data_IF_884254344103
#
_entry.id   IF_884254344103
#
_cell.length_a   1.000
_cell.length_b   1.000
_cell.length_c   1.000
_cell.angle_alpha   90.00
_cell.angle_beta   90.00
_cell.angle_gamma   90.00
#
_symmetry.space_group_name_H-M   'P 1'
#
loop_
_entity.id
_entity.type
_entity.pdbx_description
1 polymer ?
#
# COMPACT_ATOMS: atom_id res chain seq x y z
N UNK A 1 12.81 -21.18 -10.25
CA UNK A 1 14.39 -21.50 -9.77
C UNK A 1 13.95 -20.40 -8.32
N UNK A 2 14.44 -21.06 -6.85
CA UNK A 2 15.07 -20.22 -6.06
C UNK A 2 16.01 -19.21 -5.68
N UNK A 3 16.08 -18.07 -6.98
CA UNK A 3 17.29 -18.24 -7.23
C UNK A 3 17.21 -16.62 -5.98
N UNK A 4 18.24 -16.18 -5.17
CA UNK A 4 18.53 -15.65 -4.61
C UNK A 4 17.00 -15.33 -2.94
N UNK A 5 16.23 -16.41 -2.99
CA UNK A 5 15.73 -16.87 -2.20
C UNK A 5 15.90 -17.03 -0.75
N UNK A 6 15.61 -16.14 0.47
CA UNK A 6 16.35 -16.89 1.93
C UNK A 6 15.00 -18.01 1.99
N UNK A 7 15.83 -19.19 2.87
CA UNK A 7 15.13 -19.82 2.88
C UNK A 7 15.60 -20.34 4.41
N UNK A 8 14.78 -20.84 5.22
CA UNK A 8 14.54 -21.78 6.76
C UNK A 8 14.48 -22.91 6.76
N UNK A 9 15.40 -23.42 6.56
CA UNK A 9 15.00 -24.91 7.07
C UNK A 9 15.17 -25.45 8.76
N UNK A 10 14.01 -26.36 9.23
CA UNK A 10 13.99 -26.63 10.69
C UNK A 10 13.40 -28.04 10.91
N UNK A 11 14.57 -28.72 11.00
CA UNK A 11 14.78 -30.26 11.18
C UNK A 11 15.74 -30.41 12.27
N UNK A 12 15.26 -31.35 13.20
CA UNK A 12 16.84 -32.00 14.16
C UNK A 12 17.32 -33.17 13.34
N UNK A 13 16.83 -33.49 12.36
CA UNK A 13 17.63 -34.78 11.66
C UNK A 13 18.94 -33.84 10.79
N UNK A 14 19.93 -34.17 11.05
CA UNK A 14 21.30 -33.59 10.45
C UNK A 14 21.59 -34.48 9.23
N UNK A 15 21.23 -35.42 9.07
CA UNK A 15 20.62 -35.55 7.24
C UNK A 15 19.68 -35.20 6.97
N UNK A 16 18.94 -34.92 7.12
CA UNK A 16 18.02 -34.17 6.09
C UNK A 16 17.79 -33.03 5.74
N UNK A 17 18.69 -32.27 6.88
CA UNK A 17 19.37 -30.70 6.81
C UNK A 17 20.19 -30.65 5.98
N UNK A 18 21.19 -31.79 5.92
CA UNK A 18 22.20 -31.81 5.00
C UNK A 18 21.98 -32.20 3.61
N UNK A 19 20.63 -33.29 3.59
CA UNK A 19 20.05 -32.57 1.92
C UNK A 19 19.49 -31.68 1.76
N UNK A 20 18.46 -31.25 2.37
CA UNK A 20 18.10 -29.89 1.92
C UNK A 20 19.06 -29.24 1.26
N UNK A 21 19.52 -28.71 2.56
CA UNK A 21 21.24 -27.94 1.66
C UNK A 21 21.70 -28.23 0.38
N UNK A 22 21.66 -29.79 -0.02
CA UNK A 22 22.36 -29.78 -1.20
C UNK A 22 21.31 -29.58 -2.16
N UNK A 23 20.34 -30.30 -1.93
CA UNK A 23 18.85 -29.44 -3.32
C UNK A 23 18.93 -28.33 -3.14
N UNK A 24 18.30 -27.34 -2.28
CA UNK A 24 18.17 -25.79 -2.44
C UNK A 24 19.10 -25.55 -3.13
N UNK A 25 20.18 -25.68 -2.43
CA UNK A 25 21.61 -24.92 -3.40
C UNK A 25 21.88 -25.18 -4.69
N UNK A 26 20.89 -26.50 -5.48
CA UNK A 26 21.24 -26.70 -6.78
C UNK A 26 19.91 -25.81 -7.72
N UNK A 27 18.78 -24.92 -6.68
CA UNK A 27 18.19 -23.68 -6.94
C UNK A 27 18.65 -22.57 -6.65
N UNK A 28 20.14 -22.16 -6.12
CA UNK A 28 20.65 -20.84 -5.82
C UNK A 28 19.90 -19.92 -5.16
N UNK A 29 19.51 -21.07 -3.79
CA UNK A 29 18.89 -20.32 -2.49
C UNK A 29 19.95 -20.42 -1.05
N UNK A 30 19.43 -19.11 -0.63
CA UNK A 30 19.91 -18.75 0.47
C UNK A 30 19.61 -19.38 1.79
N UNK A 31 20.46 -20.15 2.28
CA UNK A 31 20.12 -21.41 3.22
C UNK A 31 20.57 -21.10 4.64
N UNK A 32 19.78 -21.00 5.33
CA UNK A 32 19.97 -21.09 7.17
C UNK A 32 19.15 -22.00 7.30
N UNK A 33 19.90 -22.82 8.63
CA UNK A 33 19.05 -24.29 9.00
C UNK A 33 19.14 -23.72 10.67
N UNK A 34 18.42 -24.37 11.23
CA UNK A 34 17.72 -24.89 12.90
C UNK A 34 17.75 -26.00 12.63
N UNK A 35 18.22 -26.92 13.90
CA UNK A 35 17.81 -28.20 14.45
C UNK A 35 16.79 -28.18 15.66
N UNK A 36 16.39 -27.11 16.37
CA UNK A 36 15.27 -27.11 17.29
C UNK A 36 14.38 -25.56 16.80
N UNK A 37 12.86 -26.00 17.58
CA UNK A 37 12.16 -25.13 17.32
C UNK A 37 12.87 -23.37 18.19
N UNK A 38 13.00 -23.29 19.40
CA UNK A 38 13.57 -22.42 20.18
C UNK A 38 14.92 -21.31 19.28
N UNK A 39 15.83 -22.44 18.42
CA UNK A 39 16.60 -21.87 18.12
C UNK A 39 16.26 -21.13 16.38
N UNK A 40 15.60 -21.73 15.63
CA UNK A 40 14.40 -20.74 14.73
C UNK A 40 13.92 -19.81 15.01
N UNK A 41 12.97 -19.97 16.14
CA UNK A 41 12.30 -18.82 16.56
C UNK A 41 12.96 -17.48 16.98
N UNK A 42 14.01 -17.97 17.95
CA UNK A 42 14.78 -16.61 17.52
C UNK A 42 15.66 -16.11 16.09
N UNK A 43 15.33 -16.98 15.61
CA UNK A 43 16.57 -16.83 13.99
C UNK A 43 15.26 -15.85 13.29
N UNK A 44 14.18 -16.29 13.37
CA UNK A 44 13.00 -15.66 12.82
C UNK A 44 12.68 -14.46 13.34
N UNK A 45 12.93 -13.73 14.53
CA UNK A 45 12.76 -12.73 15.46
C UNK A 45 14.08 -11.57 14.77
N UNK A 46 15.20 -12.09 14.99
CA UNK A 46 15.98 -11.10 14.54
C UNK A 46 16.46 -11.18 13.22
N UNK A 47 16.52 -12.14 12.41
CA UNK A 47 16.75 -11.69 10.85
C UNK A 47 15.68 -12.06 9.93
N UNK A 48 14.66 -11.08 10.32
CA UNK A 48 13.59 -11.13 8.58
C UNK A 48 14.10 -10.39 7.90
N UNK A 49 13.52 -10.56 6.77
CA UNK A 49 12.67 -11.37 6.28
C UNK A 49 12.88 -12.92 5.66
N UNK A 50 12.51 -13.79 5.68
CA UNK A 50 12.64 -14.75 5.00
C UNK A 50 11.10 -15.23 4.14
N UNK A 51 12.33 -15.86 2.76
CA UNK A 51 10.89 -15.85 1.73
C UNK A 51 10.21 -17.40 1.89
N UNK A 52 10.68 -18.65 2.62
CA UNK A 52 10.15 -19.99 2.41
C UNK A 52 10.72 -20.35 3.75
N UNK A 53 9.94 -20.86 4.60
CA UNK A 53 10.44 -21.93 6.10
C UNK A 53 10.16 -23.35 5.64
N UNK A 54 10.99 -24.09 5.96
CA UNK A 54 10.60 -25.95 5.81
C UNK A 54 10.49 -26.00 7.12
N UNK A 55 9.34 -26.60 7.49
CA UNK A 55 8.95 -26.93 9.04
C UNK A 55 8.94 -28.37 8.92
N UNK A 56 9.42 -29.15 9.86
CA UNK A 56 9.11 -30.54 10.50
C UNK A 56 8.31 -29.95 11.77
N UNK A 57 7.80 -31.44 11.79
CA UNK A 57 6.30 -30.98 12.63
C UNK A 57 6.86 -31.88 13.92
N UNK A 58 7.91 -33.09 13.90
CA UNK A 58 8.22 -33.28 15.37
C UNK A 58 10.24 -32.38 15.80
N UNK A 59 9.86 -31.89 16.24
CA UNK A 59 11.03 -30.93 17.13
C UNK A 59 11.26 -31.53 18.22
N UNK A 60 12.66 -31.55 18.62
CA UNK A 60 12.95 -32.06 19.99
C UNK A 60 12.58 -31.10 21.48
N UNK A 61 12.09 -30.21 21.45
CA UNK A 61 11.92 -29.13 22.38
C UNK A 61 10.32 -27.92 22.08
N UNK A 62 10.05 -28.20 20.79
CA UNK A 62 8.91 -28.11 20.78
C UNK A 62 8.10 -28.76 19.38
N UNK A 63 6.15 -28.17 19.63
CA UNK A 63 5.69 -28.94 18.68
C UNK A 63 5.59 -28.44 17.15
N UNK A 64 6.00 -28.71 15.98
CA UNK A 64 6.01 -27.98 14.94
C UNK A 64 5.04 -27.23 14.50
N UNK A 65 3.70 -27.72 14.91
CA UNK A 65 2.17 -26.90 14.74
C UNK A 65 2.45 -25.51 15.88
N UNK A 66 2.88 -25.39 17.01
CA UNK A 66 3.01 -24.62 17.81
C UNK A 66 4.21 -23.61 17.39
N UNK A 67 5.11 -24.01 16.67
CA UNK A 67 6.43 -23.40 16.03
C UNK A 67 5.73 -22.34 14.74
N UNK A 68 4.98 -23.16 13.91
CA UNK A 68 4.08 -22.29 12.57
C UNK A 68 3.02 -21.18 13.22
N UNK A 69 2.41 -21.64 14.86
CA UNK A 69 1.73 -20.44 14.96
C UNK A 69 2.41 -19.15 15.58
N UNK A 70 3.65 -19.54 16.00
CA UNK A 70 4.44 -18.62 16.57
C UNK A 70 5.46 -17.90 15.49
N UNK A 71 5.34 -18.39 14.26
CA UNK A 71 5.92 -17.83 13.33
C UNK A 71 4.86 -16.82 12.77
N UNK A 72 3.61 -17.38 11.89
CA UNK A 72 2.57 -16.54 12.19
C UNK A 72 2.34 -15.00 13.02
N UNK A 73 2.67 -14.85 14.19
CA UNK A 73 1.88 -14.16 15.23
C UNK A 73 3.44 -13.03 14.83
N UNK A 74 4.42 -13.50 14.42
CA UNK A 74 5.54 -12.70 13.79
C UNK A 74 6.15 -12.14 12.24
N UNK A 75 5.77 -13.23 11.61
CA UNK A 75 5.53 -12.89 9.86
C UNK A 75 4.50 -13.40 9.67
N UNK A 76 3.67 -12.99 8.96
CA UNK A 76 2.18 -13.35 8.46
C UNK A 76 2.45 -13.48 6.84
N UNK A 77 3.58 -12.83 6.11
CA UNK A 77 3.96 -12.78 4.70
C UNK A 77 5.10 -13.71 4.18
N UNK A 78 5.55 -14.64 5.15
CA UNK A 78 6.59 -15.69 4.80
C UNK A 78 5.68 -17.17 4.58
N UNK A 79 6.06 -17.86 2.99
CA UNK A 79 5.65 -19.25 2.97
C UNK A 79 6.39 -20.26 3.71
N UNK A 80 5.23 -20.97 4.65
CA UNK A 80 5.49 -22.67 5.26
C UNK A 80 5.34 -23.77 4.79
N UNK A 81 5.94 -24.46 4.16
CA UNK A 81 5.85 -25.63 4.25
C UNK A 81 6.34 -26.50 5.21
N UNK A 82 5.67 -27.51 5.09
CA UNK A 82 5.72 -28.45 6.34
C UNK A 82 6.22 -29.82 5.85
N UNK A 83 7.08 -30.28 6.26
CA UNK A 83 7.90 -31.78 5.98
C UNK A 83 7.48 -32.83 7.05
N UNK A 84 6.43 -33.65 6.30
CA UNK A 84 5.80 -34.55 7.12
C UNK A 84 6.51 -36.10 7.48
N UNK A 85 6.89 -36.52 8.44
CA UNK A 85 7.53 -38.67 8.04
C UNK A 85 6.42 -38.89 8.09
N UNK A 86 6.57 -40.19 8.92
CA UNK A 86 5.13 -41.44 8.76
C UNK A 86 4.12 -41.31 9.10
N UNK A 87 3.35 -40.25 8.88
CA UNK A 87 1.59 -39.83 9.30
C UNK A 87 1.14 -40.11 8.02
N UNK A 88 0.95 -39.55 7.07
CA UNK A 88 -0.04 -39.60 5.73
C UNK A 88 -0.80 -38.09 5.45
N UNK A 89 -1.21 -38.17 4.39
CA UNK A 89 -2.79 -37.19 4.10
C UNK A 89 -3.06 -36.10 5.72
N UNK A 90 -3.42 -36.74 6.67
CA UNK A 90 -3.91 -36.58 7.66
C UNK A 90 -3.10 -35.32 8.32
N UNK A 91 -2.16 -35.65 8.80
CA UNK A 91 -0.98 -34.72 9.39
C UNK A 91 -0.59 -33.39 8.49
N UNK A 92 -0.44 -33.85 6.96
CA UNK A 92 -0.44 -32.85 6.17
C UNK A 92 -1.61 -31.80 5.98
N UNK A 93 -3.06 -31.93 6.13
CA UNK A 93 -4.42 -31.73 6.16
C UNK A 93 -4.32 -30.89 7.27
N UNK A 94 -3.83 -31.28 8.47
CA UNK A 94 -3.87 -30.37 9.97
C UNK A 94 -3.01 -29.04 9.83
N UNK A 95 -1.79 -29.52 9.19
CA UNK A 95 -1.00 -28.59 8.99
C UNK A 95 -1.32 -27.42 8.24
N UNK A 96 -2.22 -27.31 7.06
CA UNK A 96 -2.69 -26.24 6.30
C UNK A 96 -3.84 -26.10 6.91
N UNK A 97 -4.45 -26.08 7.64
CA UNK A 97 -6.02 -25.71 8.46
C UNK A 97 -5.21 -25.04 9.71
N UNK A 98 -4.15 -25.05 9.89
CA UNK A 98 -3.31 -24.55 11.05
C UNK A 98 -2.66 -23.38 10.38
N UNK A 99 -2.39 -23.45 8.82
CA UNK A 99 -2.02 -22.23 8.48
C UNK A 99 -0.47 -22.14 7.69
N UNK A 100 -0.10 -23.39 7.52
CA UNK A 100 0.75 -24.05 6.42
C UNK A 100 0.15 -23.47 4.68
N UNK A 101 1.07 -23.38 4.35
CA UNK A 101 0.96 -22.83 2.43
C UNK A 101 1.14 -24.02 1.43
N UNK A 102 1.92 -25.30 2.36
CA UNK A 102 2.06 -27.03 1.73
C UNK A 102 2.34 -27.25 3.01
N UNK A 103 2.59 -28.64 2.02
CA UNK A 103 2.99 -29.50 2.78
C UNK A 103 4.00 -30.92 1.90
N UNK A 104 4.72 -31.42 2.48
CA UNK A 104 5.93 -32.12 1.36
C UNK A 104 5.98 -33.72 2.19
N UNK A 105 6.30 -34.51 1.93
CA UNK A 105 6.77 -35.88 2.41
C UNK A 105 8.07 -36.18 2.48
N UNK A 106 8.56 -36.38 3.78
CA UNK A 106 10.16 -36.59 3.74
C UNK A 106 10.96 -37.44 3.12
N UNK A 107 10.05 -38.42 2.41
CA UNK A 107 10.62 -39.59 2.45
C UNK A 107 11.06 -39.29 0.64
N UNK A 108 9.81 -38.43 -0.07
CA UNK A 108 10.03 -37.89 -1.49
C UNK A 108 11.01 -37.43 -1.76
N UNK A 109 11.59 -36.12 -0.57
CA UNK A 109 13.17 -35.91 -0.65
C UNK A 109 13.84 -36.95 -0.85
N UNK A 110 14.08 -38.03 0.14
CA UNK A 110 14.87 -38.72 0.31
C UNK A 110 15.30 -40.17 -1.36
N UNK A 111 14.25 -40.09 -2.35
CA UNK A 111 14.09 -41.38 -3.08
C UNK A 111 14.31 -40.70 -4.88
N UNK A 112 14.85 -39.57 -5.11
CA UNK A 112 14.82 -38.95 -6.60
C UNK A 112 16.12 -38.58 -7.10
N UNK A 113 16.02 -38.90 -8.25
CA UNK A 113 17.30 -37.83 -8.33
C UNK A 113 17.14 -36.69 -9.30
N UNK A 114 15.51 -36.63 -9.70
CA UNK A 114 15.32 -35.28 -10.10
C UNK A 114 14.12 -34.59 -8.97
N UNK A 115 14.40 -33.59 -8.67
CA UNK A 115 13.63 -32.75 -7.55
C UNK A 115 12.74 -31.85 -8.41
N UNK A 116 11.94 -31.98 -9.31
CA UNK A 116 11.43 -30.93 -10.23
C UNK A 116 10.03 -30.92 -9.54
N UNK A 117 9.64 -31.66 -8.80
CA UNK A 117 8.32 -31.69 -8.06
C UNK A 117 8.78 -30.80 -6.76
N UNK A 118 10.22 -31.13 -6.35
CA UNK A 118 10.30 -30.36 -5.21
C UNK A 118 10.42 -29.02 -5.34
N UNK A 119 10.60 -28.67 -6.61
CA UNK A 119 10.91 -27.05 -6.57
C UNK A 119 9.81 -26.56 -7.02
N UNK A 120 9.08 -27.05 -7.59
CA UNK A 120 7.15 -26.56 -7.96
C UNK A 120 6.51 -26.77 -6.85
N UNK A 121 6.43 -27.50 -5.54
CA UNK A 121 5.71 -27.93 -4.29
C UNK A 121 6.38 -26.31 -4.04
N UNK A 122 7.58 -25.92 -3.49
CA UNK A 122 7.70 -24.65 -2.95
C UNK A 122 7.69 -23.24 -3.95
N UNK A 123 7.75 -23.06 -4.92
CA UNK A 123 7.35 -22.22 -6.14
C UNK A 123 6.20 -21.90 -5.89
N UNK A 124 4.80 -22.82 -5.82
CA UNK A 124 3.69 -22.72 -5.47
C UNK A 124 3.20 -22.21 -3.91
N UNK A 125 3.94 -22.79 -3.06
CA UNK A 125 3.71 -22.32 -1.46
C UNK A 125 3.77 -21.02 -1.49
N UNK A 126 5.07 -20.06 -2.14
CA UNK A 126 5.54 -18.87 -2.34
C UNK A 126 4.51 -18.06 -2.76
N UNK A 127 4.23 -18.61 -4.14
CA UNK A 127 3.43 -17.88 -4.79
C UNK A 127 1.91 -17.53 -4.63
N UNK A 128 1.46 -18.76 -3.73
CA UNK A 128 -0.02 -18.45 -2.90
C UNK A 128 0.31 -17.54 -1.95
N UNK A 129 0.97 -17.57 -1.08
CA UNK A 129 1.69 -16.68 0.27
C UNK A 129 1.49 -15.28 -0.01
N UNK A 130 2.60 -14.98 -1.35
CA UNK A 130 2.48 -13.70 -1.97
C UNK A 130 1.10 -13.29 -2.30
N UNK A 131 0.55 -14.21 -3.28
CA UNK A 131 -1.01 -13.94 -3.88
C UNK A 131 -2.03 -13.25 -2.57
N UNK A 132 -1.80 -13.91 -1.48
CA UNK A 132 -2.32 -13.76 0.14
C UNK A 132 -2.09 -12.37 0.43
N UNK A 133 -1.08 -11.91 0.88
CA UNK A 133 -0.11 -10.69 1.20
C UNK A 133 -0.54 -9.45 0.37
N UNK A 134 -0.49 -10.13 -1.02
CA UNK A 134 -0.87 -8.61 -2.07
C UNK A 134 -2.74 -8.57 -2.11
N UNK A 135 -3.34 -9.62 -1.90
CA UNK A 135 -4.76 -9.40 -1.48
C UNK A 135 -5.31 -9.03 -0.27
N UNK A 136 -4.85 -9.12 1.14
CA UNK A 136 -4.39 -8.46 2.15
C UNK A 136 -4.34 -7.18 2.24
N UNK A 137 -3.02 -6.37 1.57
CA UNK A 137 -3.05 -5.24 1.28
C UNK A 137 -3.44 -4.63 0.44
N UNK A 138 -4.04 -5.17 -0.68
CA UNK A 138 -5.15 -3.99 -1.37
C UNK A 138 -6.70 -4.24 -0.68
N UNK A 139 -7.06 -5.36 0.05
CA UNK A 139 -8.39 -4.87 1.25
C UNK A 139 -8.10 -3.79 1.68
N UNK A 140 -6.80 -3.53 2.78
CA UNK A 140 -6.23 -3.16 2.93
C UNK A 140 -6.20 -1.45 3.27
N UNK A 141 -5.82 -0.94 1.64
CA UNK A 141 -5.88 -0.03 0.82
C UNK A 141 -6.95 0.28 0.48
N UNK A 142 -8.24 -0.93 0.47
CA UNK A 142 -9.76 -0.16 0.12
C UNK A 142 -10.15 0.24 1.56
N UNK A 143 -9.81 -0.24 2.60
CA UNK A 143 -10.01 -0.11 3.42
C UNK A 143 -10.18 1.47 4.32
N UNK A 144 -8.40 1.44 4.53
CA UNK A 144 -7.84 2.81 4.45
C UNK A 144 -8.43 4.18 3.81
N UNK A 145 -8.85 3.79 2.07
CA UNK A 145 -9.29 3.99 1.40
C UNK A 145 -10.88 4.96 1.63
N UNK A 146 -11.76 3.77 2.15
CA UNK A 146 -13.08 4.25 2.32
C UNK A 146 -13.37 5.23 3.62
N UNK A 147 -12.22 5.09 4.48
CA UNK A 147 -12.60 5.59 6.08
C UNK A 147 -11.77 7.02 5.15
N UNK A 148 -10.96 7.38 4.65
CA UNK A 148 -10.26 8.76 4.93
C UNK A 148 -11.71 9.32 3.77
N UNK A 149 -11.93 9.03 2.64
CA UNK A 149 -13.53 9.55 1.57
C UNK A 149 -14.47 9.53 2.88
N UNK A 150 -14.69 8.73 3.45
CA UNK A 150 -16.15 8.97 5.23
C UNK A 150 -15.55 10.71 5.68
N UNK A 151 -14.50 10.23 6.44
CA UNK A 151 -13.88 11.31 7.60
C UNK A 151 -13.45 12.65 6.32
N UNK A 152 -13.12 12.68 5.49
CA UNK A 152 -13.13 14.11 4.46
C UNK A 152 -14.75 14.57 4.37
N UNK A 153 -15.39 13.51 3.52
CA UNK A 153 -16.93 14.34 3.47
C UNK A 153 -17.70 14.76 4.63
N UNK A 154 -17.83 13.82 5.46
CA UNK A 154 -18.45 14.05 6.83
C UNK A 154 -18.30 15.51 7.44
N UNK A 155 -16.66 15.98 7.45
CA UNK A 155 -16.66 17.39 7.68
C UNK A 155 -17.04 18.24 7.48
N UNK A 156 -17.08 18.34 6.26
CA UNK A 156 -17.51 19.56 5.77
C UNK A 156 -19.24 19.70 5.42
N UNK A 157 -19.92 18.16 5.46
CA UNK A 157 -21.16 17.84 5.83
C UNK A 157 -22.05 18.41 7.19
N UNK A 158 -20.56 17.90 8.14
CA UNK A 158 -21.29 18.19 9.40
C UNK A 158 -21.17 19.89 9.41
N UNK A 159 -20.38 20.41 8.57
CA UNK A 159 -20.02 22.01 9.12
C UNK A 159 -21.41 22.64 8.26
N UNK A 160 -22.08 22.23 7.40
CA UNK A 160 -23.21 22.97 6.43
C UNK A 160 -24.32 22.07 7.40
N UNK A 161 -24.57 21.13 7.61
CA UNK A 161 -25.76 20.64 8.52
C UNK A 161 -25.67 21.79 9.82
N UNK A 162 -24.74 21.52 10.57
CA UNK A 162 -24.68 23.16 12.06
C UNK A 162 -25.11 24.13 11.58
N UNK A 163 -24.19 24.95 10.31
CA UNK A 163 -25.06 26.25 9.69
C UNK A 163 -26.12 26.11 9.57
N UNK A 164 -26.65 25.16 9.20
CA UNK A 164 -28.31 25.25 8.95
C UNK A 164 -29.47 25.09 10.04
N UNK A 165 -28.70 23.88 11.25
CA UNK A 165 -29.38 23.82 12.05
C UNK A 165 -29.44 25.69 12.99
N UNK A 166 -28.46 26.06 13.02
CA UNK A 166 -28.16 27.38 13.56
C UNK A 166 -29.46 28.19 12.96
N UNK A 167 -29.53 28.35 11.65
CA UNK A 167 -30.19 28.85 10.62
C UNK A 167 -31.85 29.03 11.32
N UNK A 168 -32.46 27.68 11.46
CA UNK A 168 -33.77 27.64 11.43
C UNK A 168 -33.85 27.61 12.92
N UNK A 169 -33.67 27.74 13.97
CA UNK A 169 -33.81 28.50 15.48
C UNK A 169 -34.24 30.24 15.35
N UNK A 170 -33.99 30.61 14.13
CA UNK A 170 -34.21 31.97 14.53
C UNK A 170 -35.59 32.71 13.60
N UNK A 171 -35.91 33.96 14.02
CA UNK A 171 -37.13 34.35 13.87
C UNK A 171 -36.82 35.20 11.92
N UNK A 172 -38.53 34.87 11.35
CA UNK A 172 -38.18 35.19 10.29
C UNK A 172 -38.16 36.86 9.93
N UNK A 173 -37.67 37.89 10.10
CA UNK A 173 -37.41 39.10 9.75
C UNK A 173 -36.19 39.46 9.39
N UNK A 174 -35.80 39.26 8.27
CA UNK A 174 -34.46 39.49 7.56
C UNK A 174 -33.21 38.92 8.02
N UNK A 175 -32.16 38.36 7.53
CA UNK A 175 -30.73 37.79 8.02
C UNK A 175 -30.00 38.91 8.76
N UNK A 176 -29.79 38.28 9.82
CA UNK A 176 -28.89 38.95 10.63
C UNK A 176 -27.48 39.45 10.16
N UNK A 177 -26.65 40.03 10.98
CA UNK A 177 -25.16 39.84 10.59
C UNK A 177 -24.76 38.43 11.06
N UNK A 178 -25.09 37.69 11.94
CA UNK A 178 -24.76 36.15 12.45
C UNK A 178 -25.59 35.23 11.56
N UNK A 179 -26.54 35.40 10.81
CA UNK A 179 -27.13 34.56 10.05
C UNK A 179 -26.41 34.64 8.54
N UNK A 180 -25.97 36.08 8.15
CA UNK A 180 -25.34 36.02 6.89
C UNK A 180 -23.69 34.55 6.95
N UNK A 181 -23.01 34.90 8.26
CA UNK A 181 -22.12 34.15 8.61
C UNK A 181 -21.83 33.05 8.74
N UNK A 182 -23.51 32.22 9.16
CA UNK A 182 -23.71 31.18 9.01
C UNK A 182 -23.88 30.11 7.55
N UNK A 183 -24.27 31.40 6.94
CA UNK A 183 -24.99 30.95 5.36
C UNK A 183 -23.41 30.41 5.09
N UNK A 184 -22.40 32.47 5.19
CA UNK A 184 -21.11 31.90 4.31
C UNK A 184 -20.35 30.59 4.84
N UNK A 185 -20.50 29.66 6.32
CA UNK A 185 -20.04 29.18 6.63
C UNK A 185 -20.30 27.90 5.78
N UNK A 186 -22.10 27.68 6.07
CA UNK A 186 -22.43 26.53 4.53
C UNK A 186 -21.97 26.25 3.39
N UNK A 187 -21.84 27.49 2.94
CA UNK A 187 -21.40 27.99 1.53
C UNK A 187 -20.24 27.34 1.29
N UNK A 188 -19.48 27.92 2.01
CA UNK A 188 -17.39 27.49 1.94
C UNK A 188 -17.28 26.00 2.26
N UNK A 189 -18.62 25.14 3.30
CA UNK A 189 -18.25 23.89 3.13
C UNK A 189 -18.68 23.09 2.09
N UNK A 190 -19.94 23.30 1.51
CA UNK A 190 -20.30 23.18 0.15
C UNK A 190 -19.60 22.84 -0.94
N UNK A 191 -18.78 23.99 -1.03
CA UNK A 191 -17.72 24.52 -2.10
C UNK A 191 -16.47 23.27 -1.94
N UNK A 192 -16.27 23.25 -0.61
CA UNK A 192 -15.13 22.13 -0.30
C UNK A 192 -15.60 20.74 -0.60
N UNK A 193 -16.67 20.29 -0.57
CA UNK A 193 -17.23 19.17 -0.28
C UNK A 193 -17.29 18.59 -1.65
N UNK A 194 -17.62 19.65 -2.81
CA UNK A 194 -17.99 19.50 -4.51
C UNK A 194 -16.40 19.51 -4.82
N UNK A 195 -15.12 19.81 -4.24
CA UNK A 195 -14.01 19.63 -4.48
C UNK A 195 -13.27 18.18 -4.57
N UNK A 196 -13.70 18.17 -3.02
CA UNK A 196 -13.49 16.79 -2.29
C UNK A 196 -13.79 15.33 -3.48
N UNK A 197 -15.84 15.51 -3.70
CA UNK A 197 -16.07 14.63 -4.96
C UNK A 197 -15.38 14.80 -6.23
N UNK A 198 -14.60 15.51 -6.74
CA UNK A 198 -14.15 16.06 -8.36
C UNK A 198 -12.80 14.97 -8.25
N UNK A 199 -12.22 15.62 -7.03
CA UNK A 199 -10.56 14.80 -6.77
C UNK A 199 -10.53 13.80 -6.41
N UNK A 200 -11.91 12.95 -6.07
CA UNK A 200 -11.90 11.76 -5.76
C UNK A 200 -12.48 10.95 -6.93
N UNK A 201 -13.33 11.49 -7.91
CA UNK A 201 -13.79 10.68 -9.24
C UNK A 201 -12.62 11.19 -10.35
N UNK A 202 -11.12 11.97 -10.10
CA UNK A 202 -10.23 12.24 -10.89
C UNK A 202 -9.67 11.23 -10.42
N UNK A 203 -9.34 11.10 -9.25
CA UNK A 203 -8.44 9.51 -8.72
C UNK A 203 -9.31 8.33 -9.09
N UNK A 204 -10.87 7.77 -9.15
CA UNK A 204 -11.05 7.12 -9.39
C UNK A 204 -11.08 6.60 -11.14
N UNK A 205 -11.60 7.57 -11.95
CA UNK A 205 -10.87 7.33 -13.31
C UNK A 205 -9.24 6.82 -13.91
N UNK A 206 -8.04 7.57 -12.47
CA UNK A 206 -7.17 7.33 -12.75
C UNK A 206 -6.48 5.81 -12.84
N UNK A 207 -7.44 5.48 -10.87
CA UNK A 207 -6.84 3.80 -10.91
C UNK A 207 -7.70 3.06 -11.53
N UNK A 208 -8.58 2.93 -12.38
CA UNK A 208 -9.31 1.91 -13.13
C UNK A 208 -9.02 2.34 -14.42
N UNK A 209 -7.68 3.44 -14.27
CA UNK A 209 -6.46 2.84 -15.88
C UNK A 209 -7.64 3.93 -17.07
N UNK A 210 -8.84 4.78 -16.99
CA UNK A 210 -9.18 5.22 -17.74
C UNK A 210 -9.26 6.65 -18.22
N UNK A 211 -8.53 7.06 -17.02
CA UNK A 211 -7.97 8.43 -18.15
C UNK A 211 -6.73 8.08 -18.79
N UNK A 212 -7.27 8.44 -20.20
CA UNK A 212 -6.51 9.04 -21.12
C UNK A 212 -5.55 9.49 -21.25
N UNK A 213 -4.32 9.89 -21.01
CA UNK A 213 -3.48 11.24 -21.23
C UNK A 213 -3.69 11.51 -22.63
N UNK A 214 -3.81 12.42 -23.26
CA UNK A 214 -3.59 12.60 -24.32
C UNK A 214 -2.54 13.89 -24.77
N UNK A 215 -1.14 13.31 -24.98
CA UNK A 215 -0.07 14.10 -25.07
C UNK A 215 -0.08 14.81 -26.01
N UNK A 216 -0.47 16.23 -26.83
CA UNK A 216 -0.47 17.24 -27.53
C UNK A 216 0.83 17.94 -27.42
N UNK A 217 1.29 18.59 -28.65
CA UNK A 217 2.34 19.48 -28.82
C UNK A 217 1.92 21.25 -27.84
N UNK A 218 2.01 21.14 -27.06
CA UNK A 218 1.48 22.30 -26.28
C UNK A 218 2.69 23.41 -26.04
N UNK A 219 2.79 24.21 -25.54
CA UNK A 219 3.02 25.61 -25.20
C UNK A 219 3.17 25.86 -23.51
N UNK A 220 4.11 25.76 -22.91
CA UNK A 220 4.61 24.97 -21.41
C UNK A 220 4.56 26.50 -20.71
N UNK A 221 5.33 27.52 -21.18
CA UNK A 221 4.81 28.88 -20.87
C UNK A 221 3.35 29.57 -20.73
N UNK A 222 3.00 29.25 -21.77
CA UNK A 222 1.39 29.88 -21.82
C UNK A 222 0.34 29.14 -20.92
N UNK A 223 0.61 27.80 -20.82
CA UNK A 223 0.03 27.06 -19.83
C UNK A 223 -0.03 27.58 -18.51
N UNK A 224 1.44 27.35 -18.23
CA UNK A 224 1.69 28.28 -16.51
C UNK A 224 1.32 29.72 -16.14
N UNK A 225 1.09 30.32 -17.28
CA UNK A 225 0.46 31.59 -17.18
C UNK A 225 -0.76 31.69 -17.14
N UNK A 226 -1.65 30.99 -17.76
CA UNK A 226 -2.94 30.34 -17.70
C UNK A 226 -3.47 30.27 -15.97
N UNK A 227 -2.81 29.26 -15.39
CA UNK A 227 -2.73 28.47 -14.42
C UNK A 227 -2.67 29.91 -13.30
N UNK A 228 -0.91 30.77 -13.24
CA UNK A 228 -0.84 31.71 -12.60
C UNK A 228 -1.87 32.97 -12.40
N UNK A 229 -2.79 33.18 -13.59
CA UNK A 229 -3.36 34.09 -13.35
C UNK A 229 -4.55 34.60 -12.53
N UNK A 230 -5.39 33.48 -12.21
CA UNK A 230 -6.75 33.38 -11.05
C UNK A 230 -5.64 33.25 -9.73
N UNK A 231 -4.66 32.58 -9.94
CA UNK A 231 -3.95 32.67 -8.42
C UNK A 231 -3.05 33.81 -7.91
N UNK A 232 -2.87 34.62 -8.96
CA UNK A 232 -2.03 36.19 -8.53
C UNK A 232 -3.01 36.93 -7.78
N UNK A 233 -4.42 36.89 -8.22
CA UNK A 233 -5.54 37.65 -7.66
C UNK A 233 -5.50 37.22 -6.20
N UNK A 234 -5.72 35.65 -5.49
CA UNK A 234 -6.00 34.98 -4.56
C UNK A 234 -4.73 35.50 -3.44
N UNK A 235 -3.51 35.39 -4.24
CA UNK A 235 -2.28 36.01 -3.18
C UNK A 235 -1.72 37.28 -3.22
N UNK A 236 -2.37 38.02 -3.84
CA UNK A 236 -2.58 39.39 -3.94
C UNK A 236 -3.53 39.79 -2.64
N UNK A 237 -4.93 39.07 -2.39
CA UNK A 237 -5.50 39.33 -1.46
C UNK A 237 -5.50 39.45 -0.20
N UNK A 238 -4.03 38.20 -0.15
CA UNK A 238 -3.20 37.37 0.59
C UNK A 238 -2.13 38.34 1.52
N UNK A 239 -1.62 39.76 0.48
CA UNK A 239 -0.67 40.45 0.88
C UNK A 239 0.61 39.24 0.27
N UNK A 240 0.53 38.87 -0.07
CA UNK A 240 1.53 37.83 -0.89
C UNK A 240 2.04 38.13 -2.14
N UNK A 241 3.31 37.68 -2.50
CA UNK A 241 3.90 38.16 -3.85
C UNK A 241 4.07 37.03 -4.60
N UNK A 242 3.98 36.47 -5.68
CA UNK A 242 3.70 35.50 -6.55
C UNK A 242 4.51 36.09 -8.37
N UNK A 243 5.69 35.42 -8.29
CA UNK A 243 6.60 35.74 -9.19
C UNK A 243 6.66 34.62 -10.02
N UNK A 244 6.59 34.95 -11.53
CA UNK A 244 6.87 33.64 -12.56
C UNK A 244 8.30 33.76 -13.30
N UNK A 245 9.28 32.74 -13.22
CA UNK A 245 10.66 32.65 -14.19
C UNK A 245 10.31 32.39 -15.21
N UNK A 246 9.64 32.51 -16.15
CA UNK A 246 9.86 32.03 -17.41
C UNK A 246 10.89 32.26 -18.50
N UNK A 247 11.67 31.18 -19.12
CA UNK A 247 12.27 31.14 -19.97
C UNK A 247 12.18 32.57 -21.42
N UNK A 248 13.08 33.06 -21.88
CA UNK A 248 12.53 34.27 -22.56
C UNK A 248 11.87 33.43 -24.18
N UNK A 249 12.38 32.61 -24.52
CA UNK A 249 12.12 31.59 -25.62
C UNK A 249 10.63 30.66 -24.82
N UNK A 250 9.89 30.33 -26.10
CA UNK A 250 8.63 29.65 -25.56
C UNK A 250 8.79 28.18 -25.73
N UNK A 251 8.54 27.91 -24.60
CA UNK A 251 9.08 26.29 -24.08
C UNK A 251 8.02 25.08 -25.01
N UNK A 252 7.77 24.08 -25.75
CA UNK A 252 7.24 23.27 -26.43
C UNK A 252 7.51 22.26 -25.60
N UNK A 253 6.35 21.37 -24.97
CA UNK A 253 6.68 19.92 -24.69
C UNK A 253 5.14 18.94 -25.22
N UNK A 254 6.00 17.46 -25.11
CA UNK A 254 4.42 16.92 -25.65
C UNK A 254 3.72 16.10 -24.52
N UNK A 255 2.17 17.36 -24.11
CA UNK A 255 1.73 17.05 -22.63
C UNK A 255 0.58 17.48 -23.31
N UNK A 256 -0.08 16.52 -22.03
CA UNK A 256 -1.75 16.83 -22.07
C UNK A 256 -1.82 18.17 -21.20
N UNK A 257 -2.41 19.51 -22.07
CA UNK A 257 -2.81 20.51 -21.73
C UNK A 257 -3.79 20.86 -20.61
N UNK A 258 -4.52 20.44 -20.52
CA UNK A 258 -5.70 20.48 -19.47
C UNK A 258 -4.84 20.06 -18.29
N UNK A 259 -4.62 18.52 -18.51
CA UNK A 259 -4.07 17.90 -17.17
C UNK A 259 -2.73 18.87 -16.18
N UNK A 260 -1.39 19.18 -17.25
CA UNK A 260 -1.16 19.55 -17.21
C UNK A 260 -0.75 21.22 -16.21
N UNK A 261 -1.75 21.93 -16.70
CA UNK A 261 -2.38 22.94 -16.38
C UNK A 261 -3.03 22.91 -14.87
N UNK A 262 -3.87 21.57 -14.65
CA UNK A 262 -4.40 21.28 -13.35
C UNK A 262 -3.73 20.85 -12.40
N UNK A 263 -2.42 20.16 -12.41
CA UNK A 263 -1.07 19.81 -12.17
C UNK A 263 -0.51 21.91 -11.33
N UNK A 264 -0.22 22.54 -12.53
CA UNK A 264 0.12 23.67 -11.55
C UNK A 264 -0.93 24.63 -11.16
N UNK A 265 -2.04 24.45 -11.65
CA UNK A 265 -3.13 25.25 -10.43
C UNK A 265 -3.23 24.78 -9.14
N UNK A 266 -3.16 23.10 -8.77
CA UNK A 266 -2.52 22.46 -7.76
C UNK A 266 -1.33 23.50 -6.92
N UNK A 267 -0.31 23.27 -7.41
CA UNK A 267 0.83 23.38 -6.77
C UNK A 267 1.00 24.82 -6.40
N UNK A 268 0.60 25.87 -7.44
CA UNK A 268 -0.01 26.93 -7.05
C UNK A 268 -0.87 27.10 -6.19
N UNK A 269 -1.99 27.09 -6.04
CA UNK A 269 -2.94 26.99 -4.77
C UNK A 269 -2.35 26.24 -3.22
N UNK A 270 -1.46 25.46 -4.03
CA UNK A 270 -0.90 25.16 -2.13
C UNK A 270 -0.17 25.95 -1.80
N UNK A 271 1.10 26.30 -2.87
CA UNK A 271 1.88 27.48 -2.51
C UNK A 271 1.35 28.78 -1.59
N UNK A 272 0.38 29.27 -2.13
CA UNK A 272 -0.41 30.25 -1.75
C UNK A 272 -1.13 29.79 0.06
N UNK A 273 -1.92 28.93 -0.09
CA UNK A 273 -2.15 28.25 1.44
C UNK A 273 -1.44 28.16 2.09
N UNK A 274 0.06 27.84 2.13
CA UNK A 274 0.83 27.24 3.44
C UNK A 274 1.97 28.22 3.32
N UNK A 275 1.74 29.69 2.23
CA UNK A 275 2.84 30.52 2.85
C UNK A 275 2.20 31.65 3.34
N UNK A 276 3.08 32.30 4.25
CA UNK A 276 2.39 33.58 5.48
C UNK A 276 2.09 34.34 4.88
N UNK A 277 1.14 35.37 4.93
CA UNK A 277 1.51 37.23 4.73
C UNK A 277 2.65 37.87 4.36
N UNK A 278 2.96 38.55 3.80
CA UNK A 278 3.95 39.40 2.82
C UNK A 278 5.03 38.26 2.63
N UNK A 279 4.73 36.63 2.22
CA UNK A 279 5.73 36.02 1.80
C UNK A 279 5.97 35.80 0.17
N UNK A 280 6.74 34.96 -0.26
CA UNK A 280 6.98 35.34 -1.98
C UNK A 280 6.85 33.95 -2.16
N UNK A 281 6.22 33.74 -3.34
CA UNK A 281 6.07 32.62 -3.86
C UNK A 281 6.55 32.29 -5.68
N UNK A 282 7.74 31.44 -6.04
CA UNK A 282 8.74 32.03 -6.92
C UNK A 282 8.34 30.49 -8.05
N UNK A 283 7.62 30.77 -8.83
CA UNK A 283 7.67 29.22 -9.82
C UNK A 283 7.83 29.53 -11.17
#
# INVERSE_FOLDING_TARGET
>A
MLVGKRVLTIDDSSTIRLFLRAVLSQGDAIIQEADCGEVALHMIRNNPPYDLILLDLILPDLDGIDVLHKVREVDTNVAVVVLTGMGGIKSATAAVREGADGYMEKRDLALGSDHSEFFYALEQAMEHRSGLVAQRQLQQFKTDFYSMITHDLRNPAGSVQLALELLAGGNTEGFSAGQIQLLSLARQAAEQLNNLINDYLDFAKIDAGFLRIEPASAELCALLQSAASLAAVQAESRRQRLTLHLPDAPVYGRVDAQRLKQVFENLISNAIKYTPEGGSIDV
#
